data_IF_550526498214
#
_entry.id   IF_550526498214
#
_cell.length_a   1.000
_cell.length_b   1.000
_cell.length_c   1.000
_cell.angle_alpha   90.00
_cell.angle_beta   90.00
_cell.angle_gamma   90.00
#
_symmetry.space_group_name_H-M   'P 1'
#
loop_
_entity.id
_entity.type
_entity.pdbx_description
1 polymer ?
#
# COMPACT_ATOMS: atom_id res chain seq x y z
N UNK A 1 63.06 50.84 36.27
CA UNK A 1 62.79 49.44 35.68
C UNK A 1 61.76 48.99 35.84
N UNK A 2 61.30 48.82 34.37
CA UNK A 2 59.55 48.70 34.63
C UNK A 2 59.70 47.24 34.01
N UNK A 3 58.78 46.50 34.41
CA UNK A 3 57.87 45.15 34.09
C UNK A 3 56.65 45.33 33.41
N UNK A 4 56.49 44.53 32.28
CA UNK A 4 55.29 44.84 31.36
C UNK A 4 54.23 43.87 31.94
N UNK A 5 52.92 44.06 31.94
CA UNK A 5 51.53 43.38 32.35
C UNK A 5 51.58 42.77 30.85
N UNK A 6 51.50 41.36 31.17
CA UNK A 6 50.29 40.29 29.75
C UNK A 6 49.11 40.53 30.10
N UNK A 7 48.06 41.04 29.52
CA UNK A 7 46.84 41.05 29.44
C UNK A 7 46.67 39.38 29.34
N UNK A 8 45.59 38.56 29.32
CA UNK A 8 44.78 37.22 28.98
C UNK A 8 44.30 37.94 28.03
N UNK A 9 44.14 37.06 26.95
CA UNK A 9 42.83 36.93 25.90
C UNK A 9 42.58 35.70 25.89
N UNK A 10 41.46 34.91 26.60
CA UNK A 10 40.87 34.10 27.07
C UNK A 10 39.57 33.18 27.60
N UNK A 11 38.72 33.84 26.53
CA UNK A 11 37.24 33.83 27.11
C UNK A 11 36.41 33.59 25.97
N UNK A 12 35.94 33.98 24.86
CA UNK A 12 35.20 33.98 23.75
C UNK A 12 35.30 32.69 22.60
N UNK A 13 35.30 31.76 22.90
CA UNK A 13 35.07 31.10 21.65
C UNK A 13 34.07 29.83 21.81
N UNK A 14 33.42 29.44 23.27
CA UNK A 14 32.86 28.26 23.66
C UNK A 14 31.26 28.65 23.57
N UNK A 15 30.38 29.30 22.94
CA UNK A 15 29.67 29.70 22.75
C UNK A 15 28.49 29.91 21.24
N UNK A 16 29.64 29.78 20.61
CA UNK A 16 28.94 29.86 18.68
C UNK A 16 28.61 28.46 18.14
N UNK A 17 29.60 27.53 19.23
CA UNK A 17 29.13 26.03 18.56
C UNK A 17 27.96 25.06 18.74
N UNK A 18 27.16 25.59 20.36
CA UNK A 18 26.03 25.29 20.74
C UNK A 18 24.70 25.69 19.93
N UNK A 19 24.61 26.63 19.77
CA UNK A 19 23.42 27.36 18.80
C UNK A 19 23.49 26.82 17.07
N UNK A 20 24.65 26.85 16.70
CA UNK A 20 24.73 26.43 15.03
C UNK A 20 24.08 24.96 15.01
N UNK A 21 24.42 23.86 16.29
CA UNK A 21 24.25 22.47 16.68
C UNK A 21 22.73 22.44 17.02
N UNK A 22 22.21 23.50 17.52
CA UNK A 22 20.36 23.49 17.97
C UNK A 22 20.13 23.56 16.85
N UNK A 23 20.17 24.54 15.68
CA UNK A 23 19.49 25.13 14.65
C UNK A 23 19.68 24.26 13.62
N UNK A 24 20.99 23.50 13.45
CA UNK A 24 20.80 22.59 12.49
C UNK A 24 19.55 21.28 12.91
N UNK A 25 19.45 20.91 14.08
CA UNK A 25 18.52 20.06 14.86
C UNK A 25 17.22 20.28 14.29
N UNK A 26 16.65 21.85 14.31
CA UNK A 26 15.79 22.03 14.30
C UNK A 26 15.30 21.74 13.08
N UNK A 27 16.31 22.20 12.08
CA UNK A 27 15.31 22.23 10.46
C UNK A 27 15.47 20.97 9.80
N UNK A 28 16.60 19.89 10.66
CA UNK A 28 16.42 18.44 9.94
C UNK A 28 15.31 17.77 9.61
N UNK A 29 15.46 17.09 8.54
CA UNK A 29 14.42 16.04 7.89
C UNK A 29 13.88 15.09 8.62
N UNK A 30 12.94 14.79 8.76
CA UNK A 30 11.86 13.66 9.13
C UNK A 30 13.14 12.40 8.06
N UNK A 31 14.10 11.61 7.82
CA UNK A 31 14.82 10.78 7.69
C UNK A 31 14.44 9.47 7.46
N UNK A 32 14.21 9.06 6.21
CA UNK A 32 12.60 7.42 5.82
C UNK A 32 13.62 6.46 7.28
N UNK A 33 14.78 6.12 7.20
CA UNK A 33 15.24 5.64 8.36
C UNK A 33 14.18 5.65 9.81
N UNK A 34 14.93 6.95 10.20
CA UNK A 34 14.13 6.98 11.39
C UNK A 34 12.71 6.78 11.83
N UNK A 35 12.12 7.41 10.81
CA UNK A 35 10.62 6.68 10.46
C UNK A 35 10.01 5.67 10.35
N UNK A 36 10.91 4.51 9.65
CA UNK A 36 11.22 3.24 9.93
C UNK A 36 11.27 2.38 11.03
N UNK A 37 12.42 3.03 11.87
CA UNK A 37 12.50 2.35 12.84
C UNK A 37 11.71 2.45 14.19
N UNK A 38 11.34 3.91 13.91
CA UNK A 38 9.69 4.74 15.09
C UNK A 38 8.75 3.58 14.83
N UNK A 39 8.01 3.49 13.46
CA UNK A 39 7.11 3.08 12.73
C UNK A 39 7.46 1.06 13.36
N UNK A 40 8.64 0.57 13.34
CA UNK A 40 8.51 -0.61 14.06
C UNK A 40 8.51 -1.17 15.49
N UNK A 41 8.33 0.29 16.32
CA UNK A 41 8.45 0.03 18.04
C UNK A 41 6.87 0.72 18.08
N UNK A 42 6.89 1.52 17.62
CA UNK A 42 5.02 2.19 18.08
C UNK A 42 3.65 2.60 17.52
N UNK A 43 3.87 1.49 15.68
CA UNK A 43 2.80 1.52 15.38
C UNK A 43 1.58 0.97 16.17
N UNK A 44 0.10 1.31 15.95
CA UNK A 44 -0.73 0.69 16.39
C UNK A 44 -1.73 -0.18 15.13
N UNK A 45 -1.34 0.15 14.25
CA UNK A 45 -1.89 -0.73 13.24
C UNK A 45 -2.09 -2.01 13.62
N UNK A 46 -2.91 -2.79 13.55
CA UNK A 46 -3.37 -4.30 13.75
C UNK A 46 -1.68 -5.27 13.01
N UNK A 47 -1.44 -6.30 13.80
CA UNK A 47 -0.22 -6.92 12.77
C UNK A 47 -0.64 -7.79 11.92
N UNK A 48 -1.77 -8.24 11.42
CA UNK A 48 -2.38 -8.54 10.19
C UNK A 48 -3.67 -9.40 10.35
N UNK A 49 -3.94 -8.85 9.08
CA UNK A 49 -4.33 -8.27 7.67
C UNK A 49 -5.22 -6.83 8.40
N UNK A 50 -4.44 -5.87 7.73
CA UNK A 50 -5.59 -4.67 8.61
C UNK A 50 -6.97 -5.08 7.69
N UNK A 51 -7.39 -5.71 8.50
CA UNK A 51 -9.24 -5.69 8.66
C UNK A 51 -9.60 -4.50 9.24
N UNK A 52 -9.75 -3.73 8.62
CA UNK A 52 -10.11 -2.43 9.00
C UNK A 52 -11.80 -1.92 9.00
N UNK A 53 -12.69 -2.38 9.84
CA UNK A 53 -14.22 -2.97 9.65
C UNK A 53 -14.90 -1.10 10.38
N UNK A 54 -15.54 -0.67 10.32
CA UNK A 54 -15.90 0.69 10.88
C UNK A 54 -16.15 1.00 12.60
N UNK A 55 -16.35 -0.80 13.29
CA UNK A 55 -16.49 -0.51 15.06
C UNK A 55 -14.85 -0.50 14.96
N UNK A 56 -13.90 -1.29 14.51
CA UNK A 56 -12.22 -0.89 14.70
C UNK A 56 -12.13 1.03 14.68
N UNK A 57 -12.51 1.20 13.53
CA UNK A 57 -12.66 3.12 12.78
C UNK A 57 -12.85 3.56 14.05
N UNK A 58 -14.34 3.45 14.83
CA UNK A 58 -14.76 4.59 15.59
C UNK A 58 -13.85 4.14 16.81
N UNK A 59 -13.69 2.71 17.10
CA UNK A 59 -12.27 2.78 18.43
C UNK A 59 -11.38 3.77 18.50
N UNK A 60 -10.47 3.52 17.59
CA UNK A 60 -9.40 4.62 16.87
C UNK A 60 -9.74 5.53 17.01
N UNK A 61 -10.85 6.57 16.31
CA UNK A 61 -11.29 7.89 16.58
C UNK A 61 -12.00 8.52 18.21
N UNK A 62 -12.42 7.79 19.05
CA UNK A 62 -12.78 7.85 20.33
C UNK A 62 -11.12 7.78 21.11
N UNK A 63 -10.44 7.15 20.98
CA UNK A 63 -9.01 7.06 21.20
C UNK A 63 -8.17 8.25 20.76
N UNK A 64 -8.60 8.56 19.45
CA UNK A 64 -7.86 10.23 19.09
C UNK A 64 -8.28 11.29 19.84
N UNK A 65 -9.85 11.28 20.17
CA UNK A 65 -10.23 12.43 21.22
C UNK A 65 -10.09 11.59 22.82
N UNK A 66 -10.13 11.14 23.60
CA UNK A 66 -9.58 11.23 24.40
C UNK A 66 -8.27 10.95 24.87
N UNK A 67 -7.59 10.87 23.92
CA UNK A 67 -6.04 11.10 24.64
C UNK A 67 -5.23 12.00 23.96
N UNK A 68 -5.85 13.10 23.45
CA UNK A 68 -4.63 13.97 22.48
C UNK A 68 -4.79 15.49 22.85
N UNK A 69 -5.44 15.81 24.27
CA UNK A 69 -5.56 17.06 24.81
C UNK A 69 -5.91 18.16 23.76
N UNK A 70 -6.90 18.16 22.93
CA UNK A 70 -7.21 18.65 22.04
C UNK A 70 -6.32 19.15 20.52
N UNK A 71 -5.42 18.02 20.66
CA UNK A 71 -4.51 17.98 19.34
C UNK A 71 -5.42 18.07 18.29
N UNK A 72 -6.32 16.91 18.02
CA UNK A 72 -6.84 16.37 16.86
C UNK A 72 -8.38 17.40 17.25
N UNK A 73 -8.98 17.44 15.84
CA UNK A 73 -10.62 18.02 16.01
C UNK A 73 -10.94 16.92 15.61
N UNK A 74 -12.26 16.40 15.69
CA UNK A 74 -13.15 15.33 14.72
C UNK A 74 -14.26 15.50 15.01
N UNK A 75 -14.89 15.77 13.64
CA UNK A 75 -16.17 16.04 13.48
C UNK A 75 -16.63 14.75 12.62
N UNK A 76 -18.32 14.35 12.98
CA UNK A 76 -18.59 13.23 11.67
C UNK A 76 -19.16 14.03 10.69
N UNK A 77 -18.49 14.12 9.43
CA UNK A 77 -18.82 14.79 8.30
C UNK A 77 -20.04 14.37 7.56
N UNK A 78 -20.98 12.94 8.10
CA UNK A 78 -21.76 12.55 7.60
C UNK A 78 -22.54 11.12 7.71
N UNK A 79 -22.89 10.65 6.79
CA UNK A 79 -22.98 9.07 7.26
C UNK A 79 -23.24 8.47 5.78
N UNK A 80 -22.57 7.34 5.71
CA UNK A 80 -22.60 6.47 4.38
C UNK A 80 -24.29 5.70 4.34
N UNK A 81 -24.60 4.92 3.24
CA UNK A 81 -25.79 4.37 2.82
C UNK A 81 -26.65 3.96 3.66
N UNK A 82 -25.94 3.27 4.90
CA UNK A 82 -26.57 2.45 6.22
C UNK A 82 -26.33 3.37 7.16
N UNK A 83 -26.06 4.56 7.30
CA UNK A 83 -26.14 4.92 8.06
C UNK A 83 -24.73 5.17 9.20
N UNK A 84 -23.80 4.36 8.91
CA UNK A 84 -22.25 4.53 9.36
C UNK A 84 -21.77 5.85 9.64
N UNK A 85 -21.10 5.73 10.63
CA UNK A 85 -20.59 7.37 10.50
C UNK A 85 -19.34 7.63 9.76
N UNK A 86 -19.25 8.85 8.92
CA UNK A 86 -17.95 9.13 8.29
C UNK A 86 -17.26 10.27 8.92
N UNK A 87 -16.19 9.83 9.06
CA UNK A 87 -15.16 11.10 10.22
C UNK A 87 -14.74 11.75 9.19
N UNK A 88 -14.41 13.22 9.65
CA UNK A 88 -13.47 14.09 9.10
C UNK A 88 -12.60 14.39 10.42
N UNK A 89 -10.89 14.26 10.61
CA UNK A 89 -9.93 14.44 11.08
C UNK A 89 -9.02 15.71 11.31
N UNK A 90 -9.24 16.78 11.76
CA UNK A 90 -7.78 17.86 11.44
C UNK A 90 -6.89 17.94 12.50
N UNK A 91 -6.30 17.73 11.91
CA UNK A 91 -4.46 18.36 12.87
C UNK A 91 -3.59 18.93 12.32
N UNK A 92 -2.89 20.56 13.37
CA UNK A 92 -2.40 21.27 13.02
C UNK A 92 -3.17 22.53 12.78
N UNK A 93 -2.46 23.88 12.90
CA UNK A 93 -3.45 25.23 12.58
C UNK A 93 -2.14 25.85 11.37
N UNK A 94 -1.44 25.51 10.79
CA UNK A 94 -0.75 25.75 9.67
C UNK A 94 -1.58 26.05 8.64
N UNK A 95 -0.84 27.41 7.99
CA UNK A 95 -1.94 27.91 6.74
C UNK A 95 -1.86 27.24 5.50
N UNK A 96 -1.00 26.13 5.55
CA UNK A 96 -1.23 25.11 4.62
C UNK A 96 -1.71 23.73 4.20
N UNK A 97 -3.56 23.51 3.57
CA UNK A 97 -4.36 22.82 4.21
C UNK A 97 -3.69 21.72 3.47
N UNK A 98 -4.07 20.38 3.92
CA UNK A 98 -3.61 18.98 2.74
C UNK A 98 -4.83 18.13 3.01
N UNK A 99 -5.77 17.72 2.11
CA UNK A 99 -6.35 16.93 2.12
C UNK A 99 -6.08 15.09 1.87
N UNK A 100 -6.24 14.25 2.80
CA UNK A 100 -5.89 12.93 2.70
C UNK A 100 -7.34 12.13 2.56
N UNK A 101 -7.62 11.24 2.13
CA UNK A 101 -8.41 10.47 1.93
C UNK A 101 -8.26 8.96 1.47
N UNK A 102 -8.59 8.06 2.43
CA UNK A 102 -8.60 6.49 2.36
C UNK A 102 -9.79 5.62 2.39
N UNK A 103 -9.77 4.51 1.54
CA UNK A 103 -10.88 3.62 1.97
C UNK A 103 -12.06 3.89 1.34
N UNK A 104 -11.57 4.73 -0.08
CA UNK A 104 -13.17 5.49 -0.36
C UNK A 104 -13.36 3.36 -1.26
N UNK A 105 -12.60 2.66 -1.67
CA UNK A 105 -13.00 0.87 -1.80
C UNK A 105 -12.42 0.67 -0.68
N UNK A 106 -13.71 -0.24 -0.36
CA UNK A 106 -13.86 -1.10 0.78
C UNK A 106 -12.47 -1.75 1.61
N UNK A 107 -12.52 -2.65 0.40
CA UNK A 107 -11.23 -3.67 0.26
C UNK A 107 -10.18 -2.84 0.50
N UNK A 108 -9.60 -1.56 0.86
CA UNK A 108 -8.40 -0.82 0.60
C UNK A 108 -8.19 -0.76 1.99
N UNK A 109 -7.99 -1.25 2.92
CA UNK A 109 -8.11 -0.98 4.28
C UNK A 109 -6.00 -0.10 4.84
N UNK A 110 -4.97 -0.51 3.79
CA UNK A 110 -3.69 0.09 4.37
C UNK A 110 -3.36 1.44 4.41
N UNK A 111 -3.99 1.88 3.66
CA UNK A 111 -3.14 3.27 4.41
C UNK A 111 -4.42 3.71 5.31
N UNK A 112 -5.45 3.23 5.63
CA UNK A 112 -6.51 3.64 6.65
C UNK A 112 -5.33 3.25 7.99
N UNK A 113 -5.03 2.01 7.88
CA UNK A 113 -4.06 1.62 9.18
C UNK A 113 -2.96 2.38 9.32
N UNK A 114 -2.43 2.86 8.28
CA UNK A 114 -0.95 3.43 8.11
C UNK A 114 -1.53 5.40 8.61
N UNK A 115 -2.77 5.56 7.94
CA UNK A 115 -3.36 6.99 8.37
C UNK A 115 -3.02 7.51 10.42
N UNK A 116 -3.64 6.30 11.18
CA UNK A 116 -3.37 5.81 12.15
C UNK A 116 -2.48 5.61 13.36
N UNK A 117 -1.56 5.10 12.47
CA UNK A 117 -0.32 5.46 13.18
C UNK A 117 0.64 6.80 12.55
N UNK A 118 0.12 7.35 11.38
CA UNK A 118 0.48 8.63 11.21
C UNK A 118 0.17 9.55 12.37
N UNK A 119 -0.86 9.53 12.85
CA UNK A 119 -2.06 10.61 13.87
C UNK A 119 -1.49 10.04 15.49
N UNK A 120 -0.84 8.58 15.92
CA UNK A 120 -0.48 8.05 17.08
C UNK A 120 1.46 8.63 16.65
N UNK A 121 1.88 8.65 16.01
CA UNK A 121 3.34 9.45 16.15
C UNK A 121 2.78 11.06 15.82
N UNK A 122 2.12 11.55 15.67
CA UNK A 122 1.75 13.12 15.62
C UNK A 122 1.49 13.28 17.38
N UNK A 123 0.88 12.63 17.88
CA UNK A 123 0.20 12.49 19.01
C UNK A 123 1.76 12.31 19.96
N UNK A 124 2.16 11.79 20.21
CA UNK A 124 3.38 11.29 20.53
C UNK A 124 4.90 12.16 20.73
N UNK A 125 4.96 12.29 19.69
CA UNK A 125 6.34 13.68 19.26
C UNK A 125 5.22 15.09 18.86
N UNK A 126 4.18 15.28 19.42
CA UNK A 126 3.97 16.87 19.67
C UNK A 126 4.93 17.89 19.88
N UNK A 127 5.20 17.64 20.62
CA UNK A 127 6.47 18.48 21.36
C UNK A 127 7.85 18.45 20.36
N UNK A 128 7.92 17.61 19.69
CA UNK A 128 9.40 17.42 18.77
C UNK A 128 9.36 18.67 17.75
N UNK A 129 10.59 19.11 17.91
CA UNK A 129 10.73 20.30 16.56
C UNK A 129 10.10 19.77 15.18
N UNK A 130 10.57 18.77 14.94
CA UNK A 130 9.90 18.14 13.46
C UNK A 130 8.45 18.30 13.11
N UNK A 131 7.54 17.56 14.15
CA UNK A 131 6.28 17.84 14.21
C UNK A 131 5.75 18.95 14.86
N UNK A 132 6.37 19.85 15.28
CA UNK A 132 5.68 21.26 15.69
C UNK A 132 6.16 22.17 14.43
N UNK A 133 6.95 21.88 13.54
CA UNK A 133 7.27 22.44 12.27
C UNK A 133 5.64 21.53 11.20
N UNK A 134 5.83 20.51 11.45
CA UNK A 134 4.71 20.20 10.43
C UNK A 134 3.34 20.84 11.14
N UNK A 135 2.87 20.81 12.17
CA UNK A 135 1.46 21.10 12.79
C UNK A 135 1.74 22.46 12.31
N UNK A 136 2.80 23.31 13.03
CA UNK A 136 2.82 25.02 12.37
C UNK A 136 2.65 25.96 10.54
N UNK A 137 3.11 24.62 10.01
CA UNK A 137 2.97 24.52 8.80
C UNK A 137 1.96 24.29 7.81
N UNK A 138 1.11 23.11 8.29
CA UNK A 138 0.45 22.48 8.04
C UNK A 138 -1.20 22.47 8.49
N UNK A 139 -2.01 22.03 7.85
CA UNK A 139 -3.55 21.92 8.12
C UNK A 139 -3.77 20.72 7.60
N UNK A 140 -3.77 19.70 8.24
CA UNK A 140 -4.31 18.04 7.73
C UNK A 140 -5.71 18.24 7.63
N UNK A 141 -6.50 17.51 6.66
CA UNK A 141 -7.80 17.40 7.04
C UNK A 141 -7.75 15.90 6.32
N UNK A 142 -8.72 15.07 7.30
CA UNK A 142 -7.98 13.48 6.90
C UNK A 142 -9.66 12.80 6.92
N UNK A 143 -10.01 12.14 5.92
CA UNK A 143 -11.12 11.25 5.98
C UNK A 143 -10.45 9.84 5.53
N UNK A 144 -10.14 8.64 6.93
CA UNK A 144 -9.42 8.08 7.28
C UNK A 144 -10.20 6.51 6.56
N UNK A 145 -11.49 6.55 6.70
CA UNK A 145 -12.59 5.54 6.01
C UNK A 145 -13.46 6.46 5.05
N UNK A 146 -13.53 6.55 3.79
CA UNK A 146 -14.93 7.19 2.86
C UNK A 146 -16.02 6.02 2.80
N UNK A 147 -15.74 4.89 2.59
CA UNK A 147 -16.68 3.96 2.40
C UNK A 147 -16.76 2.87 3.56
N UNK A 148 -17.67 2.99 4.81
CA UNK A 148 -17.73 1.84 5.70
C UNK A 148 -18.23 0.60 5.77
N UNK A 149 -19.39 0.85 4.82
CA UNK A 149 -20.74 -0.02 4.48
C UNK A 149 -19.68 -1.00 3.18
N UNK A 150 -18.86 -0.91 2.24
CA UNK A 150 -18.10 -1.46 1.90
C UNK A 150 -16.70 -2.08 2.28
N UNK A 151 -16.36 -0.98 3.84
CA UNK A 151 -15.09 -1.92 4.83
C UNK A 151 -15.81 -3.23 5.25
N UNK A 152 -17.21 -2.80 5.82
CA UNK A 152 -17.84 -3.59 6.45
C UNK A 152 -18.03 -5.37 5.96
N UNK A 153 -18.17 -5.06 4.55
CA UNK A 153 -18.33 -6.52 3.70
C UNK A 153 -16.73 -6.86 2.78
N UNK A 154 -15.34 -6.24 2.98
CA UNK A 154 -14.22 -5.93 2.31
C UNK A 154 -14.79 -6.07 0.78
N UNK A 155 -15.11 -5.29 0.42
CA UNK A 155 -15.42 -5.09 -0.75
C UNK A 155 -15.41 -3.62 -1.46
N UNK A 156 -15.14 -3.53 -2.65
CA UNK A 156 -14.71 -2.09 -3.64
C UNK A 156 -16.13 -1.25 -3.45
N UNK A 157 -17.08 -1.47 -4.08
CA UNK A 157 -18.78 -0.74 -4.08
C UNK A 157 -18.92 -0.17 -2.71
N UNK A 158 -19.63 0.77 -2.63
CA UNK A 158 -20.16 0.98 -1.50
C UNK A 158 -21.98 -0.23 -1.47
N UNK A 159 -23.24 0.41 -0.73
CA UNK A 159 -23.63 -0.33 -0.36
C UNK A 159 -24.67 -0.02 -1.36
N UNK A 160 -24.71 0.74 -2.16
CA UNK A 160 -25.35 0.86 -3.36
C UNK A 160 -24.79 -0.12 -4.42
N UNK A 161 -24.36 -0.48 -4.28
CA UNK A 161 -23.05 -1.36 -5.63
C UNK A 161 -22.61 -0.24 -6.31
N UNK A 162 -21.99 0.80 -6.33
CA UNK A 162 -21.46 1.65 -6.66
C UNK A 162 -20.16 1.86 -6.40
N UNK A 163 -19.19 2.06 -7.54
CA UNK A 163 -18.00 2.39 -7.19
C UNK A 163 -17.78 4.23 -6.75
N UNK A 164 -17.61 4.58 -5.76
CA UNK A 164 -17.62 6.09 -5.38
C UNK A 164 -16.36 6.07 -6.01
N UNK A 165 -15.60 6.11 -6.60
CA UNK A 165 -14.28 6.38 -7.11
C UNK A 165 -14.64 6.83 -8.93
N UNK A 166 -16.28 6.73 -8.90
CA UNK A 166 -16.93 6.46 -10.30
C UNK A 166 -17.99 7.91 -10.13
N UNK A 167 -18.01 8.19 -8.95
CA UNK A 167 -19.28 9.29 -9.02
C UNK A 167 -18.97 10.48 -8.73
N UNK A 168 -17.68 11.38 -8.84
CA UNK A 168 -17.37 12.30 -8.65
C UNK A 168 -18.03 13.48 -9.56
N UNK A 169 -18.71 13.02 -11.03
CA UNK A 169 -19.51 13.70 -11.69
C UNK A 169 -20.44 13.65 -11.30
N UNK A 170 -21.48 12.98 -10.51
CA UNK A 170 -22.94 12.90 -10.34
C UNK A 170 -23.02 13.52 -8.72
N UNK A 171 -22.40 12.54 -7.87
CA UNK A 171 -22.57 12.92 -6.71
C UNK A 171 -23.32 12.12 -5.80
N UNK A 172 -23.75 11.17 -6.63
CA UNK A 172 -25.10 10.35 -5.89
C UNK A 172 -25.11 9.30 -5.06
N UNK A 173 -23.42 9.31 -4.35
CA UNK A 173 -23.24 9.03 -3.62
C UNK A 173 -22.99 9.01 -2.53
N UNK A 174 -23.53 9.24 -0.75
CA UNK A 174 -23.04 10.48 0.52
C UNK A 174 -21.95 10.33 0.78
N UNK A 175 -21.26 9.47 0.52
CA UNK A 175 -19.50 9.08 0.34
C UNK A 175 -18.80 10.47 -0.50
N UNK A 176 -19.29 10.37 -1.45
CA UNK A 176 -19.18 11.40 -2.69
C UNK A 176 -19.27 12.77 -2.53
N UNK A 177 -20.43 13.15 -1.75
CA UNK A 177 -20.88 14.32 -1.60
C UNK A 177 -20.22 14.51 -0.15
N UNK A 178 -20.26 13.76 0.66
CA UNK A 178 -18.78 14.33 1.89
C UNK A 178 -17.64 14.01 1.65
N UNK A 179 -16.71 14.09 0.93
CA UNK A 179 -15.76 14.06 0.30
C UNK A 179 -15.24 15.47 -0.50
N UNK A 180 -16.32 15.35 -1.25
CA UNK A 180 -16.66 16.96 -2.35
C UNK A 180 -16.89 18.24 -1.20
N UNK A 181 -18.01 18.08 -0.33
CA UNK A 181 -18.00 19.08 0.79
C UNK A 181 -17.33 18.82 1.65
N UNK A 182 -15.82 18.36 2.10
CA UNK A 182 -14.65 18.63 2.96
C UNK A 182 -13.94 19.18 1.87
N UNK A 183 -13.88 19.05 0.70
CA UNK A 183 -13.12 19.88 0.05
C UNK A 183 -13.62 20.90 -0.35
N UNK A 184 -14.73 21.20 -0.62
CA UNK A 184 -15.21 22.66 -0.64
C UNK A 184 -14.80 23.45 0.65
N UNK A 185 -15.46 22.92 1.74
CA UNK A 185 -15.25 23.50 2.35
C UNK A 185 -13.84 23.87 3.04
N UNK A 186 -12.74 23.04 3.09
CA UNK A 186 -11.16 23.81 3.24
C UNK A 186 -10.07 23.89 1.92
N UNK A 187 -10.45 23.75 0.90
CA UNK A 187 -10.31 23.93 -0.28
C UNK A 187 -8.79 23.68 -0.27
N UNK A 188 -8.26 22.80 0.11
CA UNK A 188 -6.81 22.23 0.15
C UNK A 188 -5.69 22.31 -1.03
N UNK A 189 -4.81 22.98 -0.39
CA UNK A 189 -3.35 23.14 -1.82
C UNK A 189 -3.45 21.89 -2.21
N UNK A 190 -3.24 20.70 -1.54
CA UNK A 190 -3.00 19.39 -2.44
C UNK A 190 -3.76 18.05 -1.31
N UNK A 191 -3.90 16.75 -2.10
CA UNK A 191 -4.63 16.48 -1.90
C UNK A 191 -3.87 15.24 -2.26
N UNK A 192 -3.77 13.97 -1.34
CA UNK A 192 -3.47 12.95 -1.26
C UNK A 192 -4.50 11.80 -1.11
N UNK A 193 -4.35 10.92 -2.69
CA UNK A 193 -5.60 9.76 -2.62
C UNK A 193 -5.11 8.27 -2.29
N UNK A 194 -5.39 7.89 -1.23
CA UNK A 194 -4.60 6.62 -0.81
C UNK A 194 -5.66 4.93 -0.88
N UNK A 195 -4.98 4.44 -1.94
CA UNK A 195 -5.29 3.28 -2.47
C UNK A 195 -4.75 1.85 -1.91
N UNK A 196 -5.68 0.78 -2.72
CA UNK A 196 -4.61 -0.42 -2.47
C UNK A 196 -4.88 -0.87 -3.98
N UNK A 197 -4.05 -1.31 -5.16
CA UNK A 197 -3.89 -1.81 -6.61
C UNK A 197 -4.03 -3.02 -6.65
N UNK A 198 -3.96 -4.08 -7.19
CA UNK A 198 -4.13 -5.23 -7.75
C UNK A 198 -3.00 -5.57 -6.91
N UNK A 199 -2.91 -6.85 -6.32
CA UNK A 199 -1.32 -7.14 -5.86
C UNK A 199 -0.40 -8.12 -7.06
N UNK A 200 -1.14 -8.33 -7.89
CA UNK A 200 -0.50 -8.84 -9.60
C UNK A 200 0.25 -7.43 -10.04
N UNK A 201 -0.03 -6.44 -9.44
CA UNK A 201 0.73 -5.34 -10.41
C UNK A 201 2.54 -5.45 -10.31
N UNK A 202 2.99 -5.48 -11.59
CA UNK A 202 4.13 -5.34 -11.34
C UNK A 202 5.29 -4.73 -11.69
N UNK A 203 6.41 -4.24 -11.75
CA UNK A 203 7.05 -3.53 -12.46
C UNK A 203 8.69 -3.86 -12.70
N UNK A 204 9.27 -3.21 -13.81
CA UNK A 204 10.40 -4.01 -14.28
C UNK A 204 10.66 -4.87 -14.91
N UNK A 205 12.16 -5.44 -15.27
CA UNK A 205 12.40 -6.29 -15.92
C UNK A 205 13.58 -7.02 -15.87
N UNK A 206 13.47 -8.42 -14.46
CA UNK A 206 12.20 -9.48 -14.34
C UNK A 206 11.40 -8.33 -13.75
N UNK A 207 10.15 -9.27 -13.65
CA UNK A 207 9.10 -8.43 -13.24
C UNK A 207 8.71 -8.42 -11.59
N UNK A 208 9.13 -7.50 -10.70
CA UNK A 208 8.91 -7.50 -9.28
C UNK A 208 7.14 -6.73 -8.97
N UNK A 209 6.78 -7.54 -7.84
CA UNK A 209 5.33 -6.78 -7.16
C UNK A 209 6.09 -5.11 -7.14
N UNK A 210 4.86 -4.32 -7.83
CA UNK A 210 4.79 -2.82 -7.42
C UNK A 210 4.26 -2.91 -5.86
N UNK A 211 5.01 -2.69 -5.14
CA UNK A 211 4.40 -2.73 -3.92
C UNK A 211 4.12 -1.08 -3.60
N UNK A 212 4.87 -0.43 -3.88
CA UNK A 212 3.84 0.98 -3.64
C UNK A 212 3.93 1.76 -5.36
N UNK A 213 2.60 2.12 -6.16
CA UNK A 213 2.68 2.89 -7.48
C UNK A 213 2.20 4.13 -7.47
N UNK A 214 2.80 4.75 -7.75
CA UNK A 214 2.26 7.07 -7.56
C UNK A 214 1.78 7.50 -8.93
N UNK A 215 1.27 8.38 -9.02
CA UNK A 215 0.87 8.72 -9.82
C UNK A 215 0.49 10.61 -9.48
N UNK A 216 0.91 11.26 -9.96
CA UNK A 216 0.68 12.94 -10.46
C UNK A 216 -0.69 13.13 -11.60
N UNK A 217 -1.92 13.07 -10.85
CA UNK A 217 -3.10 13.11 -11.23
C UNK A 217 -3.41 13.93 -12.21
N UNK A 218 -3.56 13.34 -13.81
CA UNK A 218 -4.34 14.46 -14.56
C UNK A 218 -5.54 15.17 -14.21
N UNK A 219 -6.11 16.44 -14.99
CA UNK A 219 -6.89 17.01 -14.67
C UNK A 219 -7.70 16.87 -16.25
N UNK A 220 -7.19 16.74 -17.36
CA UNK A 220 -7.78 16.54 -18.76
C UNK A 220 -6.89 15.75 -19.17
N UNK A 221 -7.92 14.99 -20.63
CA UNK A 221 -7.53 13.95 -21.73
C UNK A 221 -6.45 14.62 -22.10
N UNK A 222 -5.52 15.60 -22.48
CA UNK A 222 -4.43 16.07 -22.87
C UNK A 222 -3.42 15.97 -21.85
N UNK A 223 -3.40 15.58 -20.90
CA UNK A 223 -2.56 15.65 -19.49
C UNK A 223 -1.66 17.07 -19.58
N UNK A 224 -2.43 17.89 -19.82
CA UNK A 224 -1.97 18.98 -19.22
C UNK A 224 -1.04 19.16 -18.37
N UNK A 225 -0.24 19.84 -18.20
CA UNK A 225 0.94 19.98 -17.24
C UNK A 225 -0.22 21.68 -16.60
N UNK A 226 0.70 21.81 -15.32
CA UNK A 226 0.15 23.20 -14.20
C UNK A 226 1.24 22.85 -13.23
N UNK A 227 0.62 24.26 -12.40
CA UNK A 227 2.06 24.38 -11.37
C UNK A 227 1.33 23.41 -10.11
N UNK A 228 0.20 22.77 -10.13
CA UNK A 228 -0.11 22.15 -9.41
C UNK A 228 0.18 20.22 -9.56
N UNK A 229 0.11 19.97 -11.00
CA UNK A 229 0.79 18.88 -11.62
C UNK A 229 2.69 19.38 -11.53
N UNK A 230 2.90 20.03 -11.44
CA UNK A 230 4.72 19.47 -11.17
C UNK A 230 4.94 19.59 -9.57
N UNK A 231 3.81 20.02 -8.94
CA UNK A 231 3.89 20.07 -7.44
C UNK A 231 3.91 18.88 -6.68
N UNK A 232 3.03 17.95 -7.54
CA UNK A 232 2.42 16.59 -6.94
C UNK A 232 3.63 15.76 -7.95
N UNK A 233 4.10 15.70 -9.30
CA UNK A 233 5.70 15.03 -9.30
C UNK A 233 6.37 15.42 -8.59
N UNK A 234 6.79 16.79 -8.23
CA UNK A 234 8.03 16.59 -7.02
C UNK A 234 7.63 15.51 -5.59
N UNK A 235 6.70 15.99 -5.20
CA UNK A 235 6.16 14.91 -4.25
C UNK A 235 5.68 13.47 -4.67
N UNK A 236 5.93 13.19 -5.72
CA UNK A 236 6.09 11.43 -5.91
C UNK A 236 7.11 11.55 -6.00
N UNK A 237 7.83 12.11 -6.44
CA UNK A 237 9.45 11.94 -6.26
C UNK A 237 10.43 12.03 -4.81
N UNK A 238 9.92 12.88 -4.17
CA UNK A 238 10.17 12.60 -2.47
C UNK A 238 9.46 11.03 -2.14
N UNK A 239 7.96 10.66 -1.96
CA UNK A 239 8.15 9.46 -1.52
C UNK A 239 8.64 8.45 -2.52
N UNK A 240 9.12 8.05 -3.44
CA UNK A 240 9.76 7.82 -4.09
C UNK A 240 11.33 7.45 -3.55
N UNK A 241 11.64 8.63 -3.51
CA UNK A 241 12.84 8.46 -2.53
C UNK A 241 12.76 7.94 -0.86
N UNK A 242 12.30 8.25 -0.28
CA UNK A 242 11.85 8.15 0.77
C UNK A 242 12.01 6.70 1.14
N UNK A 243 10.95 5.56 -0.12
CA UNK A 243 10.04 4.55 -0.16
C UNK A 243 11.35 3.37 -0.66
N UNK A 244 12.40 3.75 -1.56
CA UNK A 244 13.03 3.42 -1.85
C UNK A 244 14.43 2.43 -1.37
N UNK A 245 14.70 2.67 -0.47
CA UNK A 245 15.61 1.72 0.57
C UNK A 245 14.80 0.76 0.91
N UNK A 246 13.49 0.40 1.31
CA UNK A 246 12.97 0.05 1.87
C UNK A 246 12.16 -1.17 0.90
N UNK A 247 12.17 -0.66 -0.40
CA UNK A 247 11.10 -1.47 -1.04
C UNK A 247 12.34 -1.21 -2.93
N UNK A 248 13.62 -1.48 -2.77
CA UNK A 248 14.22 -1.55 -3.70
C UNK A 248 13.93 -2.09 -5.84
N UNK A 249 13.20 -1.62 -6.14
CA UNK A 249 12.50 -1.17 -7.32
C UNK A 249 11.47 -2.17 -7.71
N UNK A 250 10.79 -1.82 -6.70
CA UNK A 250 9.20 -2.19 -6.34
C UNK A 250 8.16 -1.32 -6.00
N UNK A 251 8.92 0.02 -6.95
CA UNK A 251 8.10 1.38 -6.88
C UNK A 251 7.87 1.66 -8.41
N UNK A 252 6.51 1.89 -8.43
CA UNK A 252 6.19 2.28 -9.79
C UNK A 252 5.47 3.27 -10.60
N UNK A 253 4.78 3.69 -11.56
CA UNK A 253 4.55 4.93 -12.34
C UNK A 253 2.81 4.34 -12.51
N UNK A 254 1.54 4.79 -12.38
CA UNK A 254 0.31 4.41 -12.45
C UNK A 254 0.35 5.29 -13.66
N UNK A 255 -1.05 4.62 -14.71
CA UNK A 255 -1.13 5.26 -15.69
C UNK A 255 -1.97 6.61 -15.25
N UNK A 256 -1.77 7.51 -15.84
CA UNK A 256 -1.99 8.64 -15.91
C UNK A 256 -2.85 9.22 -16.99
N UNK A 257 -4.03 7.99 -17.63
CA UNK A 257 -5.36 8.72 -18.15
C UNK A 257 -6.16 9.11 -17.88
N UNK A 258 -6.62 10.30 -18.15
CA UNK A 258 -7.72 10.89 -17.33
C UNK A 258 -8.82 10.26 -17.45
N UNK A 259 -9.43 9.81 -16.27
CA UNK A 259 -10.95 8.83 -16.03
C UNK A 259 -11.69 10.01 -15.58
N UNK A 260 -12.92 11.02 -16.17
CA UNK A 260 -13.53 11.87 -16.08
C UNK A 260 -14.44 11.16 -14.95
N UNK A 261 -14.94 10.17 -14.71
CA UNK A 261 -15.41 10.40 -13.60
C UNK A 261 -14.55 9.81 -11.82
N UNK A 262 -14.04 9.73 -11.80
CA UNK A 262 -12.97 9.07 -10.99
C UNK A 262 -12.34 10.82 -9.80
N UNK A 263 -12.79 10.42 -8.79
CA UNK A 263 -12.17 11.98 -7.45
C UNK A 263 -10.88 12.32 -8.20
N UNK A 264 -10.12 11.33 -8.25
CA UNK A 264 -8.59 12.09 -8.18
C UNK A 264 -8.48 13.09 -9.29
N UNK A 265 -9.20 13.00 -10.49
CA UNK A 265 -8.91 13.26 -11.58
C UNK A 265 -9.61 15.02 -11.12
N UNK A 266 -11.00 14.56 -11.03
CA UNK A 266 -11.72 15.95 -10.85
C UNK A 266 -11.10 16.94 -9.23
N UNK A 267 -10.38 15.90 -8.56
CA UNK A 267 -10.22 17.16 -7.16
C UNK A 267 -9.15 18.14 -8.09
N UNK A 268 -8.01 17.45 -9.49
CA UNK A 268 -7.25 17.96 -10.05
C UNK A 268 -8.25 19.22 -10.36
N UNK A 269 -8.66 18.85 -11.54
CA UNK A 269 -9.90 19.75 -11.82
C UNK A 269 -10.54 20.75 -11.05
N UNK A 270 -10.94 20.52 -10.32
CA UNK A 270 -11.47 21.81 -9.10
C UNK A 270 -10.51 22.51 -8.56
N UNK A 271 -8.87 21.94 -8.90
CA UNK A 271 -8.05 23.18 -8.22
C UNK A 271 -7.39 22.36 -6.89
N UNK A 272 -7.61 21.24 -6.62
CA UNK A 272 -7.00 20.66 -5.33
C UNK A 272 -5.70 19.32 -6.15
N UNK A 273 -4.71 20.03 -6.53
CA UNK A 273 -3.84 19.02 -7.62
C UNK A 273 -3.79 17.84 -6.44
N UNK A 274 -3.30 16.32 -7.23
CA UNK A 274 -3.69 15.04 -6.43
C UNK A 274 -2.10 14.04 -6.51
N UNK A 275 -1.66 13.74 -5.48
CA UNK A 275 -0.76 12.48 -5.50
C UNK A 275 -1.68 11.14 -5.27
N UNK A 276 -1.91 10.32 -6.29
CA UNK A 276 -2.39 9.06 -5.74
C UNK A 276 -1.09 8.10 -5.39
N UNK A 277 -1.42 7.42 -4.03
CA UNK A 277 -0.53 6.04 -4.20
C UNK A 277 -1.81 4.92 -3.66
N UNK A 278 -0.84 4.03 -4.60
CA UNK A 278 -1.24 2.54 -4.88
C UNK A 278 -0.86 1.55 -4.14
N UNK A 279 -1.09 0.73 -3.34
CA UNK A 279 -0.57 0.08 -2.65
C UNK A 279 -0.47 -1.56 -3.24
N UNK A 280 0.20 -1.84 -3.64
CA UNK A 280 0.11 -3.14 -4.13
C UNK A 280 0.62 -4.59 -3.34
N UNK A 281 1.12 -5.50 -3.86
CA UNK A 281 1.85 -6.65 -3.41
C UNK A 281 3.21 -6.48 -2.21
N UNK A 282 3.41 -7.69 -1.05
CA UNK A 282 4.28 -7.81 -1.03
C UNK A 282 4.34 -9.10 -0.85
N UNK A 283 5.90 -9.89 -1.23
CA UNK A 283 6.66 -11.43 -1.06
C UNK A 283 7.28 -11.24 -0.19
N UNK A 284 6.39 -11.64 1.12
CA UNK A 284 6.50 -11.79 2.37
C UNK A 284 5.29 -13.17 2.95
N UNK A 285 5.61 -13.61 4.09
CA UNK A 285 4.47 -14.45 4.98
C UNK A 285 3.66 -13.41 5.50
N UNK A 286 3.82 -12.20 5.51
CA UNK A 286 3.45 -10.99 6.45
C UNK A 286 3.39 -9.59 5.92
N UNK A 287 2.76 -9.94 4.43
CA UNK A 287 2.56 -8.75 3.27
C UNK A 287 2.23 -7.19 4.01
N UNK A 288 1.28 -7.27 4.63
CA UNK A 288 0.16 -6.44 4.93
C UNK A 288 0.82 -5.31 5.78
N UNK A 289 1.77 -5.76 7.01
CA UNK A 289 2.59 -4.82 8.00
C UNK A 289 3.37 -4.12 7.15
N UNK A 290 4.38 -4.84 6.36
CA UNK A 290 5.44 -3.82 5.61
C UNK A 290 4.38 -2.92 4.44
N UNK A 291 3.30 -3.11 4.24
CA UNK A 291 2.77 -2.14 3.09
C UNK A 291 2.10 -1.14 4.07
N UNK A 292 1.74 -1.23 5.80
CA UNK A 292 1.23 -0.26 6.52
C UNK A 292 2.40 0.41 6.43
N UNK A 293 3.55 -0.15 6.83
CA UNK A 293 4.91 0.77 7.15
C UNK A 293 5.96 1.82 6.12
N UNK A 294 5.48 1.24 4.73
CA UNK A 294 5.70 1.76 3.39
C UNK A 294 4.82 3.06 3.64
N UNK A 295 3.50 2.96 3.36
CA UNK A 295 2.74 3.89 3.62
C UNK A 295 2.86 5.10 4.56
N UNK A 296 3.09 4.56 5.85
CA UNK A 296 3.55 5.66 6.80
C UNK A 296 5.22 6.38 6.62
N UNK A 297 5.67 5.87 6.06
CA UNK A 297 7.46 6.13 5.77
C UNK A 297 7.04 7.40 4.62
N UNK A 298 5.84 6.67 3.50
CA UNK A 298 5.81 7.88 2.13
C UNK A 298 4.86 9.10 2.92
N UNK A 299 3.84 8.64 3.73
CA UNK A 299 2.58 10.08 4.27
C UNK A 299 3.69 10.50 4.62
N UNK A 300 4.51 10.74 5.86
CA UNK A 300 5.34 11.44 6.94
C UNK A 300 6.24 12.46 5.42
N UNK A 301 6.74 11.06 5.14
CA UNK A 301 8.06 12.33 4.01
C UNK A 301 7.45 12.91 3.09
N UNK A 302 6.23 12.89 2.47
CA UNK A 302 5.72 14.36 1.81
C UNK A 302 5.33 15.08 2.49
N UNK A 303 4.75 14.31 3.75
CA UNK A 303 4.48 16.38 4.58
C UNK A 303 5.43 17.35 5.55
N UNK A 304 6.44 15.90 6.19
CA UNK A 304 7.53 17.26 5.82
C UNK A 304 8.05 17.74 5.35
N UNK A 305 8.52 17.66 3.94
CA UNK A 305 8.72 17.90 2.79
C UNK A 305 8.13 19.02 2.42
N UNK A 306 6.79 18.97 2.54
CA UNK A 306 5.18 20.07 2.62
C UNK A 306 5.82 21.51 3.23
N UNK A 307 6.11 21.17 4.50
CA UNK A 307 5.84 21.72 5.92
C UNK A 307 7.34 22.46 6.00
N UNK A 308 8.87 21.57 5.45
CA UNK A 308 10.23 22.49 5.07
C UNK A 308 10.81 23.23 3.97
N UNK A 309 9.09 22.91 3.30
CA UNK A 309 9.19 23.49 1.99
C UNK A 309 10.61 22.74 0.76
N UNK A 310 11.23 21.95 1.17
CA UNK A 310 12.27 20.70 0.31
C UNK A 310 11.50 20.41 -0.57
N UNK A 311 10.26 20.20 -0.58
CA UNK A 311 9.48 19.63 -2.01
C UNK A 311 9.55 20.63 -3.09
N UNK A 312 10.23 21.87 -2.98
CA UNK A 312 10.68 22.82 -4.21
C UNK A 312 11.50 22.86 -4.66
N UNK A 313 12.72 21.93 -4.31
CA UNK A 313 13.86 21.75 -4.72
C UNK A 313 13.90 19.93 -5.27
N UNK A 314 12.76 18.80 -4.82
CA UNK A 314 12.57 17.70 -5.63
C UNK A 314 12.45 18.11 -7.43
N UNK A 315 13.54 16.65 -7.47
CA UNK A 315 13.75 16.48 -9.08
C UNK A 315 12.25 15.74 -9.89
N UNK A 316 11.68 16.31 -10.50
CA UNK A 316 10.42 15.59 -10.79
C UNK A 316 10.87 14.21 -11.88
N UNK A 317 12.10 13.95 -12.13
CA UNK A 317 12.76 12.92 -12.94
C UNK A 317 12.96 11.79 -12.27
N UNK A 318 12.52 11.95 -10.85
CA UNK A 318 13.24 10.74 -9.95
C UNK A 318 12.12 10.53 -9.88
N UNK A 319 10.54 10.43 -10.60
CA UNK A 319 9.33 9.89 -10.49
C UNK A 319 8.85 9.60 -11.63
N UNK A 320 8.94 10.83 -12.89
CA UNK A 320 8.98 10.19 -14.08
C UNK A 320 9.18 9.38 -15.04
N UNK A 321 11.19 8.93 -14.17
CA UNK A 321 11.41 7.72 -15.09
C UNK A 321 10.92 6.36 -14.26
N UNK A 322 10.27 6.29 -13.07
CA UNK A 322 9.73 5.23 -12.53
C UNK A 322 9.11 4.06 -13.56
N UNK A 323 9.21 3.10 -13.65
CA UNK A 323 8.89 2.08 -14.74
C UNK A 323 7.49 2.10 -14.37
N UNK A 324 6.61 1.96 -15.75
CA UNK A 324 5.07 1.76 -15.48
C UNK A 324 4.46 0.20 -15.00
N UNK A 325 3.14 0.71 -14.54
CA UNK A 325 2.73 -0.68 -14.19
C UNK A 325 2.51 -1.67 -15.04
N UNK A 326 2.99 -3.50 -14.54
CA UNK A 326 2.13 -3.96 -15.60
C UNK A 326 1.76 -5.58 -14.67
N UNK A 327 0.39 -6.29 -15.12
CA UNK A 327 0.22 -6.73 -14.46
C UNK A 327 1.21 -8.68 -14.74
N UNK A 328 2.64 -8.68 -14.29
CA UNK A 328 3.32 -10.04 -14.40
C UNK A 328 3.48 -10.60 -13.70
N UNK A 329 2.87 -10.33 -12.18
CA UNK A 329 3.29 -11.36 -10.81
C UNK A 329 2.46 -12.36 -10.86
N UNK A 330 2.63 -13.58 -10.04
CA UNK A 330 1.76 -14.96 -9.73
C UNK A 330 1.81 -14.74 -8.59
N UNK A 331 0.89 -15.14 -7.60
CA UNK A 331 1.67 -15.72 -5.99
C UNK A 331 2.18 -16.52 -5.96
N UNK A 332 2.11 -17.69 -6.95
CA UNK A 332 3.20 -18.92 -7.05
C UNK A 332 3.08 -19.31 -8.21
N UNK A 333 4.24 -19.11 -8.75
CA UNK A 333 4.58 -19.62 -10.16
C UNK A 333 5.51 -20.60 -9.93
N UNK A 334 5.12 -22.01 -10.91
CA UNK A 334 5.93 -23.49 -10.84
C UNK A 334 6.44 -23.34 -12.34
N UNK A 335 7.61 -23.49 -12.02
CA UNK A 335 8.59 -23.43 -13.78
C UNK A 335 9.22 -25.05 -13.95
N UNK A 336 9.03 -25.05 -15.79
CA UNK A 336 9.97 -26.34 -15.93
C UNK A 336 9.37 -27.56 -15.40
N UNK A 337 8.03 -27.81 -15.14
CA UNK A 337 7.56 -28.88 -14.82
C UNK A 337 7.35 -29.74 -15.67
N UNK A 338 7.21 -31.05 -15.81
CA UNK A 338 6.51 -32.09 -16.79
C UNK A 338 4.77 -32.65 -15.84
N UNK A 339 3.79 -31.78 -17.00
CA UNK A 339 2.48 -31.79 -16.40
C UNK A 339 2.05 -33.07 -16.70
N UNK A 340 1.20 -34.16 -16.21
CA UNK A 340 0.59 -34.89 -16.53
C UNK A 340 -0.76 -34.86 -15.61
N UNK A 341 -1.56 -34.65 -17.01
CA UNK A 341 -3.05 -33.92 -16.50
C UNK A 341 -4.49 -34.26 -17.63
N UNK A 342 -5.27 -34.92 -16.23
CA UNK A 342 -6.24 -35.74 -17.03
C UNK A 342 -5.97 -37.05 -17.79
N UNK A 343 -7.23 -38.07 -17.80
CA UNK A 343 -7.15 -39.01 -18.84
C UNK A 343 -6.81 -38.41 -20.28
N UNK A 344 -5.79 -39.29 -21.21
CA UNK A 344 -6.44 -39.42 -22.57
C UNK A 344 -5.55 -37.57 -22.58
N UNK A 345 -4.98 -37.22 -21.75
CA UNK A 345 -3.81 -36.14 -22.33
C UNK A 345 -1.95 -36.09 -22.17
N UNK A 346 -1.40 -36.33 -23.38
CA UNK A 346 -0.08 -36.51 -23.35
C UNK A 346 0.56 -36.01 -22.37
N UNK A 347 1.63 -36.47 -21.39
CA UNK A 347 2.59 -35.64 -20.42
C UNK A 347 2.90 -34.45 -21.36
N UNK A 348 3.31 -33.29 -20.71
CA UNK A 348 3.89 -31.91 -21.35
C UNK A 348 4.53 -31.14 -20.19
N UNK A 349 5.46 -30.36 -20.93
CA UNK A 349 6.53 -29.06 -20.07
C UNK A 349 5.71 -27.75 -20.11
N UNK A 350 5.61 -27.35 -19.04
CA UNK A 350 5.00 -26.33 -19.11
C UNK A 350 5.35 -25.81 -17.88
N UNK A 351 4.85 -24.05 -17.29
CA UNK A 351 5.05 -23.50 -15.95
C UNK A 351 3.64 -23.12 -15.71
N UNK A 352 3.18 -22.75 -14.45
CA UNK A 352 2.26 -22.87 -13.94
C UNK A 352 1.67 -22.05 -13.36
N UNK A 353 1.48 -20.83 -13.61
CA UNK A 353 0.85 -19.13 -12.73
C UNK A 353 -0.44 -19.51 -11.60
N UNK A 354 -0.17 -19.49 -10.66
CA UNK A 354 -1.43 -19.25 -10.01
C UNK A 354 -1.42 -18.08 -8.92
N UNK A 355 -2.38 -17.56 -8.80
CA UNK A 355 -2.88 -16.32 -8.24
C UNK A 355 -3.66 -16.96 -6.90
N UNK A 356 -3.65 -15.70 -5.85
CA UNK A 356 -4.56 -15.65 -5.03
C UNK A 356 -5.61 -14.69 -4.74
N UNK A 357 -7.00 -15.28 -4.35
CA UNK A 357 -7.89 -14.52 -4.09
C UNK A 357 -8.33 -14.44 -2.87
N UNK A 358 -8.46 -13.02 -2.06
CA UNK A 358 -8.71 -12.98 -0.84
C UNK A 358 -10.24 -12.68 -0.94
N UNK A 359 -10.58 -13.22 0.39
CA UNK A 359 -12.59 -12.85 0.75
C UNK A 359 -12.30 -12.98 2.45
N UNK A 360 -13.09 -11.77 2.77
CA UNK A 360 -13.65 -11.62 4.16
C UNK A 360 -14.43 -12.74 4.46
N UNK A 361 -14.13 -13.85 5.31
CA UNK A 361 -15.14 -14.75 6.37
C UNK A 361 -15.27 -13.85 7.21
N UNK A 362 -16.85 -13.47 7.55
CA UNK A 362 -17.08 -13.00 8.71
C UNK A 362 -18.04 -14.30 9.45
N UNK A 363 -17.82 -14.51 10.64
CA UNK A 363 -18.05 -15.42 11.80
C UNK A 363 -18.89 -14.56 12.88
N UNK A 364 -19.52 -15.12 13.60
CA UNK A 364 -20.19 -14.52 14.87
C UNK A 364 -18.91 -14.05 16.09
N UNK A 365 -18.27 -13.15 16.11
CA UNK A 365 -17.13 -12.84 16.66
C UNK A 365 -15.61 -12.53 16.29
N UNK A 366 -15.62 -13.32 14.85
CA UNK A 366 -14.17 -13.22 14.26
C UNK A 366 -14.36 -12.49 12.69
N UNK A 367 -13.59 -12.35 12.27
CA UNK A 367 -12.92 -11.61 10.92
C UNK A 367 -12.11 -12.44 10.46
N UNK A 368 -12.09 -12.82 9.41
CA UNK A 368 -10.54 -14.11 9.25
C UNK A 368 -10.62 -13.51 7.90
N UNK A 369 -8.79 -13.27 7.29
CA UNK A 369 -8.91 -13.19 5.46
C UNK A 369 -8.54 -14.91 5.20
N UNK A 370 -9.60 -15.12 4.05
CA UNK A 370 -9.54 -16.07 3.70
C UNK A 370 -8.97 -16.15 2.57
N UNK A 371 -8.22 -17.09 1.74
CA UNK A 371 -6.83 -17.00 0.26
C UNK A 371 -7.66 -18.57 -0.19
N UNK A 372 -7.76 -18.72 -1.62
CA UNK A 372 -8.00 -19.12 -2.61
C UNK A 372 -7.16 -19.15 -3.56
N UNK A 373 -6.29 -20.33 -3.87
CA UNK A 373 -5.62 -20.51 -4.93
C UNK A 373 -6.29 -20.59 -6.01
N UNK A 374 -5.92 -20.41 -7.32
CA UNK A 374 -6.37 -20.42 -8.51
C UNK A 374 -5.59 -20.49 -10.08
N UNK A 375 -5.53 -21.88 -10.51
CA UNK A 375 -4.42 -21.69 -11.79
C UNK A 375 -5.35 -20.79 -12.52
N UNK A 376 -4.21 -19.59 -12.82
CA UNK A 376 -4.78 -18.54 -13.80
C UNK A 376 -3.53 -18.71 -15.13
N UNK A 377 -2.71 -19.68 -15.77
CA UNK A 377 -2.10 -19.17 -16.75
C UNK A 377 -1.44 -20.88 -16.30
N UNK A 378 -1.27 -21.78 -17.98
CA UNK A 378 -0.59 -22.97 -18.08
C UNK A 378 0.13 -22.66 -19.69
N UNK A 379 1.75 -22.23 -19.05
CA UNK A 379 2.34 -22.55 -20.93
C UNK A 379 3.57 -21.56 -20.57
N UNK A 380 4.15 -21.07 -21.19
CA UNK A 380 5.46 -20.45 -21.15
C UNK A 380 5.27 -19.12 -20.34
N UNK A 381 5.64 -18.68 -18.93
CA UNK A 381 5.66 -17.93 -18.27
C UNK A 381 7.20 -17.06 -18.11
N UNK A 382 8.11 -17.33 -18.83
CA UNK A 382 9.18 -16.65 -18.52
C UNK A 382 9.18 -15.62 -18.61
N UNK A 383 8.49 -14.62 -18.87
CA UNK A 383 8.33 -12.91 -19.19
C UNK A 383 7.56 -12.85 -17.69
N UNK A 384 6.76 -13.73 -16.93
CA UNK A 384 6.32 -13.36 -15.75
C UNK A 384 7.17 -13.65 -14.25
N UNK A 385 6.85 -12.96 -13.01
CA UNK A 385 6.98 -12.71 -11.75
C UNK A 385 6.40 -13.86 -10.85
N UNK A 386 7.17 -14.06 -9.88
CA UNK A 386 6.23 -15.08 -8.80
C UNK A 386 6.60 -14.45 -7.19
N UNK A 387 5.54 -14.24 -6.24
CA UNK A 387 6.19 -14.25 -5.07
C UNK A 387 6.56 -14.72 -4.57
N UNK A 388 6.57 -16.60 -5.10
CA UNK A 388 6.92 -17.66 -5.17
C UNK A 388 7.49 -18.25 -6.11
N UNK A 389 8.51 -18.75 -6.32
CA UNK A 389 8.82 -19.20 -7.48
C UNK A 389 9.44 -20.60 -7.19
N UNK A 390 9.22 -21.71 -7.63
CA UNK A 390 9.43 -23.18 -7.55
C UNK A 390 9.88 -23.57 -8.57
N UNK A 391 11.27 -23.51 -8.73
CA UNK A 391 11.72 -24.69 -9.87
C UNK A 391 11.43 -25.97 -10.00
N UNK A 392 10.57 -26.62 -11.00
CA UNK A 392 9.92 -27.50 -10.86
C UNK A 392 10.89 -28.69 -11.92
N UNK A 393 12.05 -28.38 -12.29
CA UNK A 393 13.08 -29.30 -13.56
C UNK A 393 13.06 -30.47 -12.94
N UNK A 394 12.81 -31.52 -13.59
CA UNK A 394 12.88 -32.88 -12.99
C UNK A 394 12.15 -33.51 -12.46
N UNK A 395 10.83 -32.59 -12.06
CA UNK A 395 9.85 -32.71 -11.08
C UNK A 395 8.58 -33.55 -12.12
N UNK A 396 7.87 -34.12 -11.65
CA UNK A 396 6.34 -34.21 -12.30
C UNK A 396 4.97 -33.74 -11.56
N UNK A 397 4.08 -32.96 -12.04
CA UNK A 397 2.88 -32.12 -11.51
C UNK A 397 1.49 -33.09 -11.75
N UNK A 398 1.40 -33.77 -10.61
CA UNK A 398 -0.33 -33.94 -10.79
C UNK A 398 -1.35 -33.45 -10.07
N UNK A 399 -2.82 -33.59 -10.85
CA UNK A 399 -3.95 -33.22 -9.77
C UNK A 399 -3.70 -33.61 -8.59
N UNK A 400 -3.79 -33.16 -7.41
CA UNK A 400 -3.42 -33.42 -6.12
C UNK A 400 -5.74 -33.49 -5.58
N UNK A 401 -5.49 -34.91 -5.11
CA UNK A 401 -6.87 -35.62 -4.40
C UNK A 401 -6.10 -35.04 -2.60
N UNK A 402 -7.33 -34.38 -1.79
CA UNK A 402 -6.94 -33.52 -0.32
C UNK A 402 -5.94 -34.73 0.40
N UNK A 403 -5.23 -35.91 -0.20
CA UNK A 403 -4.26 -36.67 0.85
C UNK A 403 -3.32 -36.89 0.63
N UNK A 404 -2.76 -36.05 -0.52
CA UNK A 404 -1.83 -35.87 -0.87
C UNK A 404 -0.70 -35.17 0.17
N UNK A 405 0.45 -35.27 0.88
CA UNK A 405 1.14 -35.02 1.88
C UNK A 405 2.80 -35.33 1.57
N UNK A 406 3.30 -34.11 1.82
CA UNK A 406 5.05 -34.11 1.48
C UNK A 406 5.64 -35.62 2.29
N UNK A 407 6.55 -35.99 1.34
CA UNK A 407 6.98 -37.42 2.12
C UNK A 407 5.88 -38.55 1.72
N UNK A 408 4.85 -38.24 0.89
CA UNK A 408 3.97 -39.65 0.38
C UNK A 408 4.98 -40.45 -0.65
N UNK A 409 4.43 -41.73 -0.60
CA UNK A 409 5.04 -42.43 -2.02
C UNK A 409 4.05 -42.54 -2.72
N UNK A 410 3.80 -42.06 -3.95
CA UNK A 410 2.97 -42.17 -4.91
C UNK A 410 3.01 -43.40 -5.78
N UNK A 411 2.50 -44.32 -6.30
CA UNK A 411 2.24 -44.99 -7.67
C UNK A 411 1.55 -44.32 -8.33
N UNK A 412 2.17 -43.89 -9.38
CA UNK A 412 1.88 -43.00 -11.19
C UNK A 412 0.73 -43.30 -11.36
N UNK A 413 1.15 -44.68 -12.02
CA UNK A 413 0.14 -45.43 -12.42
C UNK A 413 -1.38 -45.69 -11.98
N UNK A 414 -1.06 -46.21 -11.00
CA UNK A 414 -2.00 -46.36 -10.13
C UNK A 414 -3.57 -45.20 -9.62
N UNK A 415 -2.27 -44.13 -9.35
CA UNK A 415 -2.97 -42.49 -9.21
C UNK A 415 -3.48 -42.28 -10.09
N UNK A 416 -3.02 -41.96 -11.46
CA UNK A 416 -3.65 -41.70 -12.63
C UNK A 416 -5.19 -42.84 -12.86
N UNK A 417 -5.56 -43.48 -12.69
CA UNK A 417 -6.69 -43.82 -13.24
C UNK A 417 -7.56 -43.76 -11.92
N UNK A 418 -7.25 -43.50 -10.96
CA UNK A 418 -8.77 -43.06 -9.52
C UNK A 418 -8.81 -41.89 -9.48
N UNK A 419 -8.08 -40.89 -10.10
CA UNK A 419 -8.59 -39.02 -10.28
C UNK A 419 -9.12 -38.95 -11.72
N UNK A 420 -10.04 -38.26 -11.67
CA UNK A 420 -10.49 -38.00 -12.94
C UNK A 420 -10.64 -35.99 -12.67
N UNK A 421 -9.51 -35.37 -12.30
CA UNK A 421 -9.34 -33.83 -11.70
C UNK A 421 -8.35 -33.40 -12.61
N UNK A 422 -8.82 -32.76 -13.19
CA UNK A 422 -7.97 -31.72 -14.37
C UNK A 422 -7.09 -30.68 -13.73
N UNK A 423 -5.64 -30.05 -14.08
CA UNK A 423 -5.26 -28.62 -13.59
C UNK A 423 -5.33 -27.84 -14.90
N UNK A 424 -6.56 -27.12 -14.33
CA UNK A 424 -7.03 -26.29 -15.38
C UNK A 424 -7.20 -24.85 -15.02
N UNK A 425 -7.01 -23.65 -16.27
CA UNK A 425 -6.98 -22.29 -16.10
C UNK A 425 -8.85 -22.21 -15.57
N UNK A 426 -8.49 -21.01 -14.34
CA UNK A 426 -10.05 -20.97 -13.72
C UNK A 426 -9.83 -21.65 -12.33
N UNK A 427 -9.61 -22.82 -12.51
CA UNK A 427 -9.99 -23.25 -11.58
C UNK A 427 -9.25 -23.87 -10.02
N UNK A 428 -9.72 -23.98 -8.94
CA UNK A 428 -8.83 -24.44 -7.83
C UNK A 428 -7.33 -25.50 -8.03
N UNK A 429 -6.21 -24.06 -7.39
CA UNK A 429 -4.75 -24.85 -7.51
C UNK A 429 -4.96 -25.79 -7.25
N UNK A 430 -5.40 -27.27 -7.21
CA UNK A 430 -4.66 -28.29 -5.84
C UNK A 430 -4.11 -29.26 -7.25
N UNK A 431 -2.68 -28.97 -7.04
CA UNK A 431 -1.95 -29.96 -7.66
C UNK A 431 -0.30 -30.59 -6.38
N UNK A 432 -0.11 -31.57 -7.30
CA UNK A 432 1.20 -32.14 -5.96
C UNK A 432 2.54 -32.25 -7.22
N UNK A 433 3.69 -31.61 -6.54
CA UNK A 433 4.72 -31.77 -7.25
C UNK A 433 5.91 -33.45 -6.21
N UNK A 434 6.24 -33.67 -7.25
CA UNK A 434 6.65 -35.40 -7.53
C UNK A 434 7.88 -35.28 -8.17
N UNK A 435 8.87 -35.73 -7.22
CA UNK A 435 9.92 -36.27 -7.70
C UNK A 435 10.42 -38.07 -8.11
N UNK A 436 11.04 -38.34 -8.91
CA UNK A 436 10.76 -39.87 -8.87
C UNK A 436 11.78 -40.25 -7.73
N UNK A 437 11.19 -41.31 -7.02
CA UNK A 437 11.57 -42.41 -6.32
C UNK A 437 12.89 -43.21 -6.38
N UNK A 438 13.70 -43.84 -5.76
CA UNK A 438 14.54 -45.12 -6.28
C UNK A 438 13.42 -46.05 -6.33
N UNK A 439 12.75 -46.80 -6.26
CA UNK A 439 11.51 -47.47 -6.87
C UNK A 439 10.89 -46.83 -7.95
N UNK A 440 11.11 -47.91 -9.35
CA UNK A 440 10.63 -47.75 -10.63
C UNK A 440 9.17 -47.46 -10.67
N UNK A 441 8.97 -46.26 -11.30
CA UNK A 441 7.37 -46.14 -11.19
C UNK A 441 6.67 -45.17 -9.95
N UNK A 442 7.72 -45.32 -8.96
CA UNK A 442 7.37 -44.46 -7.91
C UNK A 442 7.82 -43.10 -7.42
N UNK A 443 6.86 -42.60 -6.86
CA UNK A 443 7.54 -41.04 -6.63
C UNK A 443 7.11 -40.34 -5.30
N UNK A 444 7.83 -39.37 -4.61
CA UNK A 444 7.57 -39.14 -3.63
C UNK A 444 6.97 -37.85 -3.82
N UNK A 445 6.33 -37.12 -2.71
CA UNK A 445 5.44 -35.86 -2.93
C UNK A 445 6.22 -34.62 -2.38
N UNK A 446 6.74 -34.31 -3.03
CA UNK A 446 7.91 -32.63 -2.39
C UNK A 446 6.93 -31.53 -2.06
N UNK A 447 5.63 -31.62 -2.20
CA UNK A 447 5.33 -30.17 -1.93
C UNK A 447 3.49 -30.76 -2.32
N UNK A 448 2.08 -30.18 -2.56
CA UNK A 448 1.10 -29.86 -2.59
C UNK A 448 1.02 -28.43 -2.34
N UNK A 449 0.07 -27.92 -3.52
CA UNK A 449 -0.81 -26.47 -3.64
C UNK A 449 -2.42 -26.88 -3.31
N UNK A 450 -2.38 -26.31 -2.46
CA UNK A 450 -4.39 -26.73 -1.86
C UNK A 450 -5.47 -25.59 -1.77
#
# INVERSE_FOLDING_TARGET
>A
MRTPRRFGVGLLLLILSSTAGAQQRETAALAPQELARIWDVEHVSPPLPPLMDHRELVRRVESLVGGSSGLFDVEKAGESVEGRAIYHVSVGKGPYPVLLWSQMHGDEPTATAALFDVFEYLRRRQNEPAVQRLLSALTLHVIPMLNPDGAERFQRRNAQGIDVNRDALRLQTPEGRILKGVRDRWRPAVGFNLHNQNWRTSVGDPPKPASMSLLSVAFDPARSDSEGRQLTRKLCAVIRDAVEPFAPGQIGRYDDEFEVRAFGDNMTLWGTPVVLIETGGWPSAQPDSTLVRLNFIAILSALDSLASKRVEGADPQRYESLPMNEARVFYIIVRNATVINGAGIPPFVADIGVIANRRVRQTAGSRDLQMSLIVEDIGDLRTSGGFTTIDATGMTIVPAADDLEAGRLVDLPEWKSRNAVSIAVGEPARFALLKPASEAGKYVVVAAIK
#
